data_IF_555843226940
#
_entry.id   IF_555843226940
#
_cell.length_a   1.000
_cell.length_b   1.000
_cell.length_c   1.000
_cell.angle_alpha   90.00
_cell.angle_beta   90.00
_cell.angle_gamma   90.00
#
_symmetry.space_group_name_H-M   'P 1'
#
loop_
_entity.id
_entity.type
_entity.pdbx_description
1 polymer ?
#
# COMPACT_ATOMS: atom_id res chain seq x y z
N UNK A 1 -73.04 -103.26 4.35
CA UNK A 1 -71.69 -103.02 5.28
C UNK A 1 -70.55 -102.96 3.92
N UNK A 2 -70.52 -104.11 3.19
CA UNK A 2 -69.62 -104.02 2.17
C UNK A 2 -69.28 -102.84 1.15
N UNK A 3 -70.51 -102.27 0.84
CA UNK A 3 -69.91 -100.67 -0.39
C UNK A 3 -70.08 -99.19 0.80
N UNK A 4 -70.27 -99.67 2.02
CA UNK A 4 -69.32 -97.98 3.35
C UNK A 4 -68.09 -98.20 3.73
N UNK A 5 -67.57 -99.77 3.37
CA UNK A 5 -65.90 -99.51 4.14
C UNK A 5 -65.47 -99.05 2.21
N UNK A 6 -65.84 -99.31 1.31
CA UNK A 6 -65.36 -99.27 -0.03
C UNK A 6 -65.43 -97.75 -0.43
N UNK A 7 -66.55 -97.07 0.03
CA UNK A 7 -66.61 -95.35 0.05
C UNK A 7 -65.63 -95.16 0.78
N UNK A 8 -65.90 -95.61 2.24
CA UNK A 8 -64.91 -94.58 3.27
C UNK A 8 -63.11 -95.03 3.15
N UNK A 9 -62.73 -95.92 2.50
CA UNK A 9 -61.24 -96.48 2.20
C UNK A 9 -61.32 -95.15 0.66
N UNK A 10 -62.10 -94.99 -0.29
CA UNK A 10 -61.62 -94.18 -1.35
C UNK A 10 -61.89 -92.75 -0.95
N UNK A 11 -62.81 -92.73 0.23
CA UNK A 11 -62.53 -91.52 0.40
C UNK A 11 -61.54 -90.75 1.22
N UNK A 12 -60.42 -92.20 1.80
CA UNK A 12 -59.80 -91.41 2.59
C UNK A 12 -58.46 -91.27 1.66
N UNK A 13 -58.45 -92.03 0.76
CA UNK A 13 -57.27 -91.71 -0.39
C UNK A 13 -57.57 -90.58 -1.38
N UNK A 14 -58.60 -90.20 -1.57
CA UNK A 14 -59.10 -88.92 -2.13
C UNK A 14 -58.55 -87.73 -0.95
N UNK A 15 -59.03 -87.67 0.08
CA UNK A 15 -58.08 -86.83 1.39
C UNK A 15 -56.58 -86.96 1.21
N UNK A 16 -55.72 -88.02 1.06
CA UNK A 16 -54.20 -88.01 1.31
C UNK A 16 -53.81 -87.14 0.09
N UNK A 17 -54.65 -87.77 -0.96
CA UNK A 17 -54.13 -87.11 -2.79
C UNK A 17 -54.07 -85.84 -2.28
N UNK A 18 -55.13 -84.60 -2.01
CA UNK A 18 -55.71 -83.61 -1.74
C UNK A 18 -54.82 -83.54 -0.17
N UNK A 19 -54.45 -83.67 0.14
CA UNK A 19 -53.34 -83.05 1.31
C UNK A 19 -51.94 -82.90 1.03
N UNK A 20 -51.88 -83.64 -0.16
CA UNK A 20 -50.85 -84.22 -0.82
C UNK A 20 -50.50 -82.82 -1.89
N UNK A 21 -51.48 -82.84 -2.69
CA UNK A 21 -51.65 -81.16 -3.48
C UNK A 21 -51.83 -80.07 -2.43
N UNK A 22 -52.17 -79.99 -1.50
CA UNK A 22 -51.96 -79.03 -0.53
C UNK A 22 -50.74 -78.80 -0.27
N UNK A 23 -49.68 -79.56 0.48
CA UNK A 23 -48.46 -79.21 0.93
C UNK A 23 -47.26 -79.08 -0.67
N UNK A 24 -47.76 -80.08 -1.86
CA UNK A 24 -47.34 -79.00 -2.63
C UNK A 24 -47.42 -77.45 -2.89
N UNK A 25 -48.90 -77.04 -3.24
CA UNK A 25 -49.19 -76.00 -3.52
C UNK A 25 -48.30 -75.15 -2.64
N UNK A 26 -48.09 -75.27 -0.83
CA UNK A 26 -47.39 -74.24 0.19
C UNK A 26 -45.94 -74.43 -0.45
N UNK A 27 -45.85 -75.75 -0.58
CA UNK A 27 -43.70 -75.25 -0.77
C UNK A 27 -43.97 -74.85 -1.56
N UNK A 28 -44.99 -74.18 -3.00
CA UNK A 28 -44.35 -73.69 -3.68
C UNK A 28 -44.98 -72.07 -3.96
N UNK A 29 -45.61 -72.05 -3.00
CA UNK A 29 -46.32 -70.27 -2.69
C UNK A 29 -44.60 -70.23 -1.30
N UNK A 30 -44.28 -70.70 -0.55
CA UNK A 30 -43.15 -70.76 -0.18
C UNK A 30 -41.79 -70.16 -0.75
N UNK A 31 -41.88 -71.15 -1.56
CA UNK A 31 -40.35 -70.99 -2.71
C UNK A 31 -40.41 -69.59 -3.20
N UNK A 32 -42.15 -68.82 -3.44
CA UNK A 32 -42.46 -67.62 -4.44
C UNK A 32 -41.94 -66.46 -3.69
N UNK A 33 -42.71 -66.60 -2.13
CA UNK A 33 -42.28 -65.84 -0.94
C UNK A 33 -40.61 -65.45 -0.38
N UNK A 34 -40.27 -66.82 -0.26
CA UNK A 34 -38.48 -66.20 -0.22
C UNK A 34 -37.88 -65.98 -1.68
N UNK A 35 -38.15 -66.37 -2.74
CA UNK A 35 -38.18 -65.81 -4.06
C UNK A 35 -38.27 -64.07 -3.82
N UNK A 36 -39.27 -63.27 -3.85
CA UNK A 36 -39.65 -62.26 -3.52
C UNK A 36 -38.60 -61.21 -2.88
N UNK A 37 -38.68 -62.23 -1.43
CA UNK A 37 -37.68 -61.47 0.14
C UNK A 37 -36.19 -61.24 -0.90
N UNK A 38 -35.82 -62.39 -1.19
CA UNK A 38 -34.55 -62.34 -1.64
C UNK A 38 -34.40 -60.95 -3.14
N UNK A 39 -35.19 -61.16 -3.84
CA UNK A 39 -35.25 -59.73 -4.93
C UNK A 39 -35.60 -58.14 -4.10
N UNK A 40 -36.15 -58.58 -3.20
CA UNK A 40 -36.59 -57.44 -2.49
C UNK A 40 -35.00 -56.58 -1.92
N UNK A 41 -34.84 -57.75 -1.26
CA UNK A 41 -33.45 -57.74 -0.36
C UNK A 41 -32.43 -57.03 -1.40
N UNK A 42 -32.51 -57.82 -2.55
CA UNK A 42 -31.13 -57.47 -3.33
C UNK A 42 -31.53 -55.74 -4.36
N UNK A 43 -32.69 -55.24 -4.07
CA UNK A 43 -32.88 -54.07 -5.11
C UNK A 43 -32.77 -53.23 -3.81
N UNK A 44 -32.74 -53.10 -2.53
CA UNK A 44 -32.37 -52.66 -1.44
C UNK A 44 -31.23 -52.28 -1.38
N UNK A 45 -30.38 -53.24 -1.25
CA UNK A 45 -28.81 -52.94 -1.49
C UNK A 45 -28.64 -52.48 -1.96
N UNK A 46 -28.87 -52.47 -3.30
CA UNK A 46 -28.64 -51.72 -5.06
C UNK A 46 -28.99 -50.58 -4.81
N UNK A 47 -30.34 -50.01 -4.39
CA UNK A 47 -30.62 -48.73 -4.41
C UNK A 47 -29.77 -48.04 -3.10
N UNK A 48 -29.62 -48.69 -2.05
CA UNK A 48 -28.54 -48.18 -0.60
C UNK A 48 -26.87 -48.00 -0.80
N UNK A 49 -26.58 -48.80 -2.10
CA UNK A 49 -25.48 -48.57 -2.70
C UNK A 49 -25.49 -47.37 -3.38
N UNK A 50 -26.17 -47.04 -4.32
CA UNK A 50 -25.98 -45.88 -5.32
C UNK A 50 -26.38 -44.62 -4.25
N UNK A 51 -27.26 -44.67 -3.49
CA UNK A 51 -27.51 -43.44 -2.71
C UNK A 51 -26.42 -43.19 -1.86
N UNK A 52 -25.34 -43.98 -0.84
CA UNK A 52 -24.43 -43.83 -0.45
C UNK A 52 -23.01 -43.67 -1.09
N UNK A 53 -23.37 -44.09 -2.68
CA UNK A 53 -22.18 -43.56 -3.71
C UNK A 53 -22.44 -42.36 -4.17
N UNK A 54 -23.63 -41.26 -4.05
CA UNK A 54 -23.95 -40.34 -5.03
C UNK A 54 -24.04 -39.41 -3.69
N UNK A 55 -24.21 -39.82 -2.42
CA UNK A 55 -23.78 -39.07 -1.58
C UNK A 55 -22.49 -38.46 -0.91
N UNK A 56 -21.69 -39.76 -1.23
CA UNK A 56 -19.81 -39.63 -1.02
C UNK A 56 -19.51 -38.99 -2.30
N UNK A 57 -20.58 -38.40 -3.49
CA UNK A 57 -19.86 -37.53 -4.64
C UNK A 57 -20.00 -36.50 -4.46
N UNK A 58 -21.34 -36.45 -3.48
CA UNK A 58 -21.90 -34.82 -3.78
C UNK A 58 -20.84 -34.55 -2.55
N UNK A 59 -20.75 -35.05 -1.42
CA UNK A 59 -19.66 -34.71 -0.10
C UNK A 59 -18.26 -34.74 -1.00
N UNK A 60 -17.67 -35.14 -1.71
CA UNK A 60 -16.77 -34.87 -2.09
C UNK A 60 -16.31 -33.56 -3.12
N UNK A 61 -17.54 -33.53 -3.94
CA UNK A 61 -17.79 -31.95 -4.82
C UNK A 61 -17.68 -31.45 -3.69
N UNK A 62 -18.74 -30.82 -2.54
CA UNK A 62 -18.85 -29.74 -1.76
C UNK A 62 -17.96 -30.15 -1.07
N UNK A 63 -16.56 -30.61 -0.46
CA UNK A 63 -15.46 -30.68 -0.15
C UNK A 63 -14.62 -29.75 -1.10
N UNK A 64 -13.81 -30.05 -1.90
CA UNK A 64 -13.58 -29.34 -3.92
C UNK A 64 -14.00 -27.89 -3.83
N UNK A 65 -15.15 -27.78 -3.88
CA UNK A 65 -16.05 -26.39 -3.48
C UNK A 65 -15.72 -25.49 -2.66
N UNK A 66 -15.78 -26.20 -1.26
CA UNK A 66 -15.37 -25.21 -0.25
C UNK A 66 -13.98 -25.01 -0.03
N UNK A 67 -13.23 -25.97 -0.64
CA UNK A 67 -11.24 -25.67 -0.45
C UNK A 67 -11.52 -25.29 -1.81
N UNK A 68 -12.02 -24.08 -3.16
CA UNK A 68 -11.98 -23.68 -4.03
C UNK A 68 -12.23 -22.29 -3.80
N UNK A 69 -13.25 -22.11 -2.47
CA UNK A 69 -13.68 -21.36 -2.29
C UNK A 69 -13.28 -20.40 -0.98
N UNK A 70 -12.49 -21.34 -0.22
CA UNK A 70 -11.24 -20.86 0.92
C UNK A 70 -10.22 -20.29 0.01
N UNK A 71 -9.68 -21.46 -1.05
CA UNK A 71 -8.45 -20.95 -1.55
C UNK A 71 -8.73 -19.36 -2.01
N UNK A 72 -9.54 -19.06 -2.68
CA UNK A 72 -9.72 -17.53 -3.22
C UNK A 72 -10.24 -16.33 -2.35
N UNK A 73 -10.89 -16.80 -1.03
CA UNK A 73 -11.03 -16.03 0.09
C UNK A 73 -9.74 -15.64 0.57
N UNK A 74 -8.63 -16.57 0.65
CA UNK A 74 -7.58 -16.32 1.58
C UNK A 74 -6.63 -15.60 0.64
N UNK A 75 -6.92 -15.30 -0.87
CA UNK A 75 -5.83 -15.40 -1.96
C UNK A 75 -6.65 -13.61 -2.41
N UNK A 76 -7.89 -13.09 -2.25
CA UNK A 76 -8.22 -12.40 -2.17
C UNK A 76 -7.78 -11.32 -0.78
N UNK A 77 -8.56 -11.76 0.11
CA UNK A 77 -7.57 -10.93 1.56
C UNK A 77 -5.80 -11.08 1.04
N UNK A 78 -5.17 -11.70 0.82
CA UNK A 78 -3.78 -11.88 0.35
C UNK A 78 -3.91 -10.00 -0.49
N UNK A 79 -4.76 -10.36 -1.39
CA UNK A 79 -4.37 -9.07 -1.91
C UNK A 79 -4.97 -8.07 -1.60
N UNK A 80 -6.04 -8.12 -0.99
CA UNK A 80 -6.83 -6.62 -0.34
C UNK A 80 -5.94 -6.23 0.67
N UNK A 81 -5.07 -6.94 1.07
CA UNK A 81 -3.83 -6.63 2.25
C UNK A 81 -2.79 -5.46 1.10
N UNK A 82 -2.57 -6.22 0.31
CA UNK A 82 -1.33 -5.84 -0.71
C UNK A 82 -1.67 -4.26 -0.98
N UNK A 83 -2.55 -4.65 -1.54
CA UNK A 83 -3.33 -2.77 -1.88
C UNK A 83 -3.78 -2.20 -1.42
N UNK A 84 -3.67 -2.22 0.28
CA UNK A 84 -3.75 -1.28 1.75
C UNK A 84 -2.45 -1.04 1.57
N UNK A 85 -1.37 -2.32 2.04
CA UNK A 85 -0.03 -1.98 1.85
C UNK A 85 0.60 -1.04 0.86
N UNK A 86 0.27 -1.12 -0.13
CA UNK A 86 0.39 -0.44 -1.20
C UNK A 86 -0.08 1.33 -1.26
N UNK A 87 -1.11 1.24 -0.87
CA UNK A 87 -1.91 2.34 -0.64
C UNK A 87 -1.53 3.34 0.41
N UNK A 88 -1.19 2.38 1.69
CA UNK A 88 -0.56 3.31 2.79
C UNK A 88 0.77 3.89 2.58
N UNK A 89 1.56 2.87 1.81
CA UNK A 89 2.80 3.18 1.20
C UNK A 89 2.84 4.18 0.53
N UNK A 90 2.49 4.44 -0.49
CA UNK A 90 2.13 5.18 -1.44
C UNK A 90 1.46 6.85 -0.78
N UNK A 91 0.58 6.78 -0.19
CA UNK A 91 -0.42 8.19 0.43
C UNK A 91 0.30 8.36 1.94
N UNK A 92 1.10 8.07 2.65
CA UNK A 92 1.67 8.27 3.80
C UNK A 92 3.48 8.52 3.70
N UNK A 93 3.71 7.73 3.46
CA UNK A 93 5.38 7.60 3.10
C UNK A 93 5.88 8.33 1.85
N UNK A 94 5.36 7.68 0.68
CA UNK A 94 5.84 8.46 -0.65
C UNK A 94 5.58 9.80 -1.04
N UNK A 95 4.62 10.14 -0.53
CA UNK A 95 4.87 12.11 -0.67
C UNK A 95 5.45 12.67 -0.32
N UNK A 96 5.95 12.09 0.89
CA UNK A 96 7.23 12.90 1.66
C UNK A 96 8.22 12.38 1.26
N UNK A 97 9.00 11.23 0.52
CA UNK A 97 10.48 10.87 0.10
C UNK A 97 10.20 11.71 -1.04
N UNK A 98 9.04 11.86 -2.37
CA UNK A 98 9.23 12.72 -3.74
C UNK A 98 9.13 13.72 -2.76
N UNK A 99 8.71 14.32 -2.25
CA UNK A 99 8.88 15.55 -1.70
C UNK A 99 10.36 16.38 -1.18
N UNK A 100 11.17 15.22 -0.36
CA UNK A 100 12.32 15.27 -0.01
C UNK A 100 13.00 15.40 -1.16
N UNK A 101 12.85 13.94 -2.43
CA UNK A 101 13.89 14.01 -3.48
C UNK A 101 13.63 15.20 -4.26
N UNK A 102 12.34 16.05 -4.59
CA UNK A 102 12.10 16.88 -5.14
C UNK A 102 12.91 18.79 -4.94
N UNK A 103 12.77 18.38 -3.27
CA UNK A 103 13.61 19.63 -2.62
C UNK A 103 14.85 19.33 -2.77
N UNK A 104 15.61 18.59 -2.78
CA UNK A 104 17.20 18.03 -3.27
C UNK A 104 17.47 18.65 -3.82
N UNK A 105 17.10 18.12 -5.40
CA UNK A 105 17.00 18.40 -6.57
C UNK A 105 17.16 20.08 -6.76
N UNK A 106 15.79 20.84 -5.64
CA UNK A 106 15.78 22.06 -5.81
C UNK A 106 17.09 22.64 -5.18
N UNK A 107 17.81 21.85 -4.24
CA UNK A 107 18.69 22.77 -3.40
C UNK A 107 19.80 22.60 -4.49
N UNK A 108 20.15 21.47 -5.04
CA UNK A 108 21.51 21.31 -5.98
C UNK A 108 21.27 22.71 -7.37
N UNK A 109 19.96 22.22 -7.52
CA UNK A 109 20.04 23.81 -8.99
C UNK A 109 20.35 25.29 -8.07
N UNK A 110 19.87 25.26 -7.27
CA UNK A 110 19.82 26.91 -6.30
C UNK A 110 21.73 26.88 -5.63
N UNK A 111 22.48 25.78 -5.43
CA UNK A 111 23.27 26.09 -5.06
C UNK A 111 24.57 26.26 -6.12
N UNK A 112 24.07 24.97 -7.45
CA UNK A 112 24.90 25.64 -8.98
C UNK A 112 24.80 26.98 -9.27
N UNK A 113 23.03 27.92 -8.82
CA UNK A 113 23.19 29.24 -9.06
C UNK A 113 24.02 30.33 -8.19
N UNK A 114 23.98 29.58 -7.19
CA UNK A 114 25.11 30.42 -6.17
C UNK A 114 26.33 30.61 -6.32
N UNK A 115 26.75 29.19 -6.46
CA UNK A 115 28.36 29.11 -7.13
C UNK A 115 28.43 29.64 -7.95
N UNK A 116 27.59 29.48 -9.08
CA UNK A 116 28.15 30.46 -10.74
C UNK A 116 27.85 31.44 -10.52
N UNK A 117 26.69 32.54 -9.42
CA UNK A 117 27.18 33.68 -9.55
C UNK A 117 28.41 34.41 -8.87
N UNK A 118 28.68 33.58 -7.94
CA UNK A 118 29.96 33.64 -7.03
C UNK A 118 30.81 33.74 -7.47
N UNK A 119 31.12 32.69 -8.67
CA UNK A 119 32.25 32.50 -9.31
C UNK A 119 32.48 33.55 -10.61
N UNK A 120 31.51 34.20 -11.07
CA UNK A 120 31.37 35.11 -12.26
C UNK A 120 31.67 36.52 -11.32
N UNK A 121 31.16 36.49 -10.21
CA UNK A 121 31.35 38.02 -9.27
C UNK A 121 33.36 38.06 -9.43
N UNK A 122 33.80 36.72 -9.36
CA UNK A 122 35.30 36.59 -8.94
C UNK A 122 35.89 36.86 -10.07
N UNK A 123 35.30 36.62 -10.97
CA UNK A 123 35.92 36.28 -12.42
C UNK A 123 36.38 37.70 -13.02
N UNK A 124 35.08 38.39 -12.72
CA UNK A 124 34.26 39.61 -13.14
C UNK A 124 35.59 40.67 -12.50
N UNK A 125 35.97 40.77 -10.95
CA UNK A 125 37.22 41.26 -10.05
C UNK A 125 38.10 41.13 -9.96
N UNK A 126 38.23 39.71 -10.60
CA UNK A 126 39.91 39.75 -11.58
C UNK A 126 39.98 39.80 -12.58
N UNK A 127 39.09 40.21 -13.89
CA UNK A 127 39.98 40.45 -15.03
C UNK A 127 40.06 42.04 -15.04
N UNK A 128 38.69 42.60 -14.54
CA UNK A 128 38.91 44.14 -14.30
C UNK A 128 40.36 44.10 -13.23
N UNK A 129 40.88 43.55 -12.46
CA UNK A 129 42.28 44.08 -11.79
C UNK A 129 42.90 43.70 -12.48
N UNK A 130 43.21 43.11 -13.48
CA UNK A 130 44.50 41.98 -14.54
C UNK A 130 44.49 43.32 -15.74
N UNK A 131 43.26 43.46 -16.33
CA UNK A 131 43.00 44.30 -17.27
C UNK A 131 42.54 45.80 -17.53
N UNK A 132 41.82 46.14 -16.20
CA UNK A 132 41.32 47.47 -16.14
C UNK A 132 42.23 48.84 -15.85
N UNK A 133 41.49 49.40 -16.56
CA UNK A 133 42.27 51.03 -16.17
C UNK A 133 41.83 51.27 -14.56
N UNK A 134 42.40 51.59 -13.92
CA UNK A 134 42.59 52.18 -12.38
C UNK A 134 41.77 53.80 -12.32
N UNK A 135 40.73 53.68 -12.77
CA UNK A 135 40.21 55.16 -13.13
C UNK A 135 39.21 55.17 -11.58
N UNK A 136 38.64 55.85 -11.22
CA UNK A 136 37.96 56.16 -9.66
C UNK A 136 36.32 56.43 -10.25
N UNK A 137 36.08 56.70 -11.11
CA UNK A 137 34.86 56.13 -11.71
C UNK A 137 34.53 55.14 -12.32
N UNK A 138 35.39 54.41 -12.80
CA UNK A 138 35.49 52.43 -13.41
C UNK A 138 34.95 52.01 -11.63
N UNK A 139 35.91 52.40 -10.60
CA UNK A 139 35.71 51.38 -9.30
C UNK A 139 34.82 52.14 -9.29
N UNK A 140 33.92 52.56 -8.57
CA UNK A 140 32.74 52.76 -8.55
C UNK A 140 31.13 51.67 -8.80
N UNK A 141 31.45 51.35 -10.45
CA UNK A 141 31.07 50.73 -11.17
C UNK A 141 30.86 49.09 -10.74
N UNK A 142 32.57 48.80 -10.56
CA UNK A 142 33.00 47.56 -10.37
C UNK A 142 32.46 46.95 -8.97
N UNK A 143 32.13 47.61 -8.08
CA UNK A 143 31.83 47.52 -6.71
C UNK A 143 29.87 47.67 -7.03
N UNK A 144 29.59 48.05 -7.19
CA UNK A 144 28.17 48.27 -7.56
C UNK A 144 27.60 46.84 -8.54
N UNK A 145 28.44 45.92 -9.42
CA UNK A 145 28.42 44.87 -10.35
C UNK A 145 28.36 43.77 -9.54
N UNK A 146 29.66 43.72 -8.34
CA UNK A 146 30.29 42.74 -7.67
C UNK A 146 29.38 42.43 -6.32
N UNK A 147 29.14 43.93 -5.78
CA UNK A 147 28.37 44.05 -4.62
C UNK A 147 26.70 43.35 -4.79
N UNK A 148 25.81 43.12 -6.20
CA UNK A 148 24.75 42.47 -6.97
C UNK A 148 25.27 41.20 -7.13
N UNK A 149 25.88 41.07 -7.91
CA UNK A 149 25.91 39.72 -8.07
C UNK A 149 26.32 39.12 -6.68
N UNK A 150 27.47 39.27 -5.37
CA UNK A 150 27.49 38.85 -4.44
C UNK A 150 26.02 39.00 -3.55
N UNK A 151 25.13 39.39 -3.78
CA UNK A 151 23.69 39.86 -2.75
C UNK A 151 23.15 38.67 -3.87
N UNK A 152 22.96 38.52 -5.06
CA UNK A 152 22.43 37.42 -5.72
C UNK A 152 22.90 36.07 -5.13
N UNK A 153 24.08 35.65 -5.20
CA UNK A 153 24.98 34.52 -4.14
C UNK A 153 24.16 34.40 -2.67
N UNK A 154 24.55 35.17 -2.57
CA UNK A 154 23.95 35.24 -0.87
C UNK A 154 22.37 34.62 -1.06
N UNK A 155 21.83 35.47 -1.58
CA UNK A 155 20.60 34.99 -1.33
C UNK A 155 20.12 33.46 -1.96
N UNK A 156 20.51 33.10 -2.85
CA UNK A 156 20.63 31.77 -3.37
C UNK A 156 21.26 30.43 -2.31
N UNK A 157 22.30 31.09 -1.60
CA UNK A 157 22.62 30.05 -0.39
C UNK A 157 21.45 30.13 0.20
N UNK A 158 20.99 31.07 0.90
CA UNK A 158 20.00 31.03 1.67
C UNK A 158 18.68 30.41 1.64
N UNK A 159 18.59 30.32 0.18
CA UNK A 159 17.45 29.66 -0.48
C UNK A 159 17.69 28.16 -0.52
N UNK A 160 18.84 27.95 -0.95
CA UNK A 160 19.52 26.63 -0.83
C UNK A 160 19.42 25.67 0.56
N UNK A 161 19.78 27.03 1.04
CA UNK A 161 19.69 26.59 2.91
C UNK A 161 18.28 25.75 3.44
N UNK A 162 17.39 26.54 3.08
CA UNK A 162 16.10 26.41 3.76
C UNK A 162 15.91 24.85 3.19
N UNK A 163 15.79 24.94 1.79
CA UNK A 163 15.52 23.62 0.99
C UNK A 163 15.73 22.88 1.59
N UNK A 164 17.04 22.29 1.79
CA UNK A 164 17.78 21.34 2.36
C UNK A 164 17.12 21.12 3.87
N UNK A 165 16.55 22.20 4.32
CA UNK A 165 16.43 21.53 5.86
C UNK A 165 14.65 21.17 5.42
N UNK A 166 14.04 21.70 4.76
CA UNK A 166 13.03 20.99 4.51
C UNK A 166 13.10 19.51 3.16
N UNK A 167 13.91 19.07 3.13
CA UNK A 167 14.11 17.95 2.57
C UNK A 167 14.40 16.88 3.77
N UNK A 168 14.96 17.20 4.59
CA UNK A 168 15.97 16.29 5.76
C UNK A 168 14.41 16.37 6.63
N UNK A 169 13.63 17.00 7.31
CA UNK A 169 12.87 17.00 7.61
C UNK A 169 11.62 16.11 7.06
N UNK A 170 11.81 16.32 5.84
CA UNK A 170 10.53 15.67 5.19
C UNK A 170 10.27 14.01 4.99
N UNK A 171 12.40 13.58 5.02
CA UNK A 171 12.72 12.44 4.92
C UNK A 171 12.35 11.83 6.39
N UNK A 172 12.89 12.55 7.48
CA UNK A 172 12.43 11.74 8.86
C UNK A 172 11.09 11.58 8.87
N UNK A 173 10.27 12.68 8.77
CA UNK A 173 8.42 12.46 8.51
C UNK A 173 8.37 10.90 7.67
N UNK A 174 8.56 10.83 7.05
CA UNK A 174 9.01 9.67 5.22
C UNK A 174 9.39 8.79 6.24
N UNK A 175 9.97 8.44 7.33
CA UNK A 175 10.93 7.41 8.02
C UNK A 175 9.83 7.38 9.16
N UNK A 176 9.23 8.21 9.43
CA UNK A 176 8.55 8.18 10.98
C UNK A 176 7.54 6.94 10.53
N UNK A 177 6.66 7.44 9.90
CA UNK A 177 5.61 6.65 8.91
C UNK A 177 5.44 5.52 8.59
N UNK A 178 7.13 5.21 7.57
CA UNK A 178 7.02 3.91 7.79
C UNK A 178 7.42 2.72 8.62
N UNK A 179 8.06 3.28 9.34
CA UNK A 179 8.02 2.35 10.91
C UNK A 179 7.13 2.13 11.70
N UNK A 180 6.10 2.98 11.76
CA UNK A 180 4.58 2.88 12.38
C UNK A 180 4.28 1.61 12.90
N UNK A 181 4.20 1.12 11.49
CA UNK A 181 3.64 -0.61 11.30
C UNK A 181 4.18 -1.69 12.45
N UNK A 182 5.55 -1.57 12.94
CA UNK A 182 6.26 -2.21 13.48
C UNK A 182 6.57 -1.78 14.81
N UNK A 183 6.43 -0.93 15.24
CA UNK A 183 5.49 -0.11 16.39
C UNK A 183 4.25 -0.30 17.37
N UNK A 184 3.77 -0.63 16.38
CA UNK A 184 2.31 -1.45 16.11
C UNK A 184 1.98 -3.00 17.17
N UNK A 185 3.21 -3.53 16.04
CA UNK A 185 2.77 -4.91 16.77
C UNK A 185 3.27 -5.75 17.52
N UNK A 186 1.68 -6.01 18.07
CA UNK A 186 2.24 -6.72 19.34
C UNK A 186 1.49 -5.81 20.73
N UNK A 187 1.08 -4.88 20.30
CA UNK A 187 0.22 -3.68 21.41
C UNK A 187 -1.46 -4.32 21.41
N UNK A 188 -2.11 -3.40 22.32
CA UNK A 188 -3.16 -3.95 22.75
C UNK A 188 -3.84 -3.04 21.65
N UNK A 189 -5.62 -2.87 21.47
CA UNK A 189 -6.30 -2.07 20.44
C UNK A 189 -5.91 -0.36 21.17
N UNK A 190 -6.25 -0.39 22.15
CA UNK A 190 -6.43 0.89 22.74
C UNK A 190 -4.99 1.45 22.85
N UNK A 191 -3.35 0.51 23.10
CA UNK A 191 -2.05 1.30 22.64
C UNK A 191 -2.23 2.04 21.03
N UNK A 192 -2.44 0.83 20.39
CA UNK A 192 -2.12 0.88 19.04
C UNK A 192 -2.89 2.30 18.59
N UNK A 193 -4.08 2.63 19.22
CA UNK A 193 -5.43 3.75 19.13
C UNK A 193 -4.72 5.48 19.58
N UNK A 194 -3.73 5.14 20.55
CA UNK A 194 -3.13 5.85 21.23
C UNK A 194 -1.81 6.31 20.55
N UNK A 195 -0.97 5.38 20.16
CA UNK A 195 -0.26 5.60 19.46
C UNK A 195 -0.17 6.00 18.29
N UNK A 196 -1.62 6.20 17.51
CA UNK A 196 -1.96 6.87 16.07
C UNK A 196 -2.48 8.20 16.42
N UNK A 197 -2.87 8.45 17.80
CA UNK A 197 -3.31 9.54 17.66
C UNK A 197 -2.29 10.71 18.11
N UNK A 198 -0.89 10.11 19.11
CA UNK A 198 0.23 11.13 19.13
C UNK A 198 0.90 11.30 18.00
N UNK A 199 1.13 10.11 17.40
CA UNK A 199 1.64 10.05 16.06
C UNK A 199 0.94 11.39 14.88
N UNK A 200 0.01 10.99 14.83
CA UNK A 200 -1.13 11.71 14.06
C UNK A 200 -0.52 13.05 14.45
N UNK A 201 -0.54 13.63 15.91
CA UNK A 201 -0.61 15.11 16.30
C UNK A 201 0.62 15.33 16.31
N UNK A 202 2.00 14.67 16.45
CA UNK A 202 3.33 14.81 15.93
C UNK A 202 3.63 15.43 14.44
N UNK A 203 2.97 14.32 13.51
CA UNK A 203 3.52 14.88 11.99
C UNK A 203 2.47 16.00 11.38
N UNK A 204 1.48 15.95 11.86
CA UNK A 204 0.02 16.80 10.84
C UNK A 204 -0.09 17.97 11.75
N UNK A 205 0.29 17.87 12.99
CA UNK A 205 0.16 19.11 13.72
C UNK A 205 1.24 20.23 14.47
N UNK A 206 2.26 20.02 13.56
CA UNK A 206 3.37 20.83 13.61
C UNK A 206 3.16 22.15 12.00
N UNK A 207 1.90 22.35 11.93
CA UNK A 207 2.29 23.59 10.57
C UNK A 207 1.24 24.13 11.27
N UNK A 208 0.70 25.07 11.62
CA UNK A 208 -0.41 26.06 12.06
C UNK A 208 0.38 27.47 12.18
N UNK A 209 1.61 27.21 12.70
CA UNK A 209 2.37 28.53 13.08
C UNK A 209 3.23 28.73 12.04
N UNK A 210 3.31 29.77 10.93
CA UNK A 210 4.18 30.69 10.41
C UNK A 210 5.29 31.10 11.07
N UNK A 211 5.59 30.85 12.22
CA UNK A 211 7.13 31.34 12.88
C UNK A 211 8.34 29.82 12.96
N UNK A 212 9.22 29.74 11.96
CA UNK A 212 10.27 28.80 12.25
C UNK A 212 10.86 28.20 13.73
N UNK A 213 10.20 26.81 13.84
CA UNK A 213 11.06 26.16 15.00
C UNK A 213 12.12 26.81 15.47
N UNK A 214 12.47 27.72 16.83
CA UNK A 214 13.30 28.64 16.98
C UNK A 214 14.20 28.34 16.98
N UNK A 215 15.50 28.92 15.76
CA UNK A 215 17.17 28.79 15.46
C UNK A 215 17.54 29.22 17.01
N UNK A 216 17.97 28.10 17.72
CA UNK A 216 19.07 28.71 18.74
C UNK A 216 19.97 29.57 17.64
N UNK A 217 20.34 30.50 18.40
CA UNK A 217 21.11 31.35 18.14
C UNK A 217 22.80 30.87 17.39
N UNK A 218 22.96 30.59 15.73
CA UNK A 218 23.70 30.78 14.88
C UNK A 218 23.65 32.51 14.71
N UNK A 219 25.22 32.75 15.16
CA UNK A 219 24.94 34.47 14.46
C UNK A 219 24.97 34.37 13.39
N UNK A 220 23.74 34.74 12.82
CA UNK A 220 23.72 35.36 11.42
C UNK A 220 24.50 36.86 11.08
N UNK A 221 25.66 36.50 10.70
CA UNK A 221 25.98 38.14 9.86
C UNK A 221 25.06 38.48 8.93
N UNK A 222 24.27 39.86 9.58
CA UNK A 222 23.35 40.64 9.18
C UNK A 222 23.87 41.01 8.76
N UNK A 223 24.36 40.87 7.10
CA UNK A 223 24.83 41.89 5.84
C UNK A 223 23.36 42.93 5.81
N UNK A 224 23.23 43.74 6.75
CA UNK A 224 22.48 44.70 6.65
C UNK A 224 22.91 45.56 5.40
N UNK A 225 22.42 45.55 3.97
CA UNK A 225 22.65 46.30 2.98
C UNK A 225 21.81 48.00 3.73
N UNK A 226 22.24 48.79 4.28
CA UNK A 226 22.26 49.62 4.57
C UNK A 226 21.44 50.80 3.30
N UNK A 227 20.29 51.80 3.72
CA UNK A 227 19.29 51.84 2.49
C UNK A 227 19.63 53.12 1.37
N UNK A 228 21.38 53.54 2.63
CA UNK A 228 22.08 54.02 1.75
C UNK A 228 22.73 53.95 0.66
N UNK A 229 23.10 52.85 0.93
CA UNK A 229 24.58 51.90 -0.13
C UNK A 229 23.77 51.56 -1.32
N UNK A 230 22.29 51.35 -1.27
CA UNK A 230 21.49 50.90 -1.93
C UNK A 230 20.89 52.15 -3.17
N UNK A 231 20.70 53.26 -2.28
CA UNK A 231 20.60 54.81 -2.70
C UNK A 231 22.11 54.58 -3.97
N UNK A 232 22.96 54.54 -2.99
CA UNK A 232 24.35 55.27 -3.64
C UNK A 232 24.63 54.36 -4.62
N UNK A 233 24.10 52.98 -5.16
CA UNK A 233 24.46 52.20 -6.25
C UNK A 233 23.09 52.58 -7.23
N UNK A 234 22.02 53.31 -6.97
CA UNK A 234 21.29 53.07 -8.03
C UNK A 234 21.47 54.57 -8.18
N UNK A 235 21.76 55.80 -7.50
CA UNK A 235 22.55 57.13 -8.12
C UNK A 235 23.80 57.00 -9.02
N UNK A 236 24.63 56.21 -8.94
CA UNK A 236 25.66 55.83 -9.45
C UNK A 236 25.38 55.12 -11.07
N UNK A 237 24.21 54.52 -10.67
CA UNK A 237 24.07 53.64 -12.15
C UNK A 237 23.20 54.64 -12.70
N UNK A 238 22.36 55.53 -12.31
CA UNK A 238 21.84 56.49 -12.82
C UNK A 238 22.48 57.92 -13.54
N UNK A 239 23.44 57.82 -13.01
CA UNK A 239 24.60 58.88 -13.34
C UNK A 239 25.57 57.95 -14.77
N UNK A 240 25.88 57.16 -14.61
CA UNK A 240 26.66 55.99 -15.67
C UNK A 240 25.89 56.15 -17.30
N UNK A 241 24.27 56.04 -16.76
CA UNK A 241 23.37 56.13 -17.69
C UNK A 241 23.42 57.32 -18.47
N UNK A 242 23.54 58.29 -17.62
CA UNK A 242 23.53 60.33 -18.05
C UNK A 242 24.52 60.32 -19.10
N UNK A 243 25.78 59.63 -18.52
CA UNK A 243 27.22 59.51 -18.71
C UNK A 243 27.13 58.93 -20.08
N UNK A 244 26.40 58.06 -20.89
CA UNK A 244 26.23 57.25 -21.83
C UNK A 244 27.38 56.08 -21.64
N UNK A 245 28.02 55.99 -20.54
CA UNK A 245 28.40 54.25 -20.30
C UNK A 245 27.86 52.91 -20.61
N UNK A 246 26.62 53.26 -20.31
CA UNK A 246 26.15 51.79 -20.03
C UNK A 246 24.46 52.30 -20.77
N UNK A 247 23.82 51.31 -22.19
CA UNK A 247 22.76 51.61 -23.16
C UNK A 247 21.85 51.67 -21.63
#
# INVERSE_FOLDING_TARGET
>A
MLKLEEQANALAEASAARALEAEASLTEIQALDQLQADNATKYLKEVLGDVRSEADQQRSTLKDEAAVFLASLKENHESGNDLIKKIADRAVGGNYLDFAEHEKKAYGNWNKIAIGSALLAFIYLAAEFAFGNHDVEGAALRVGVSLTLVALSAYAFREAGKRQRQSVEARYRALDVIAMPSFSKGMSVEQSERLRYLMGERLFGSHVDGEGISSNKGEAVNISLDPATVKAVADAYKAAKAAGLIA
#
